data_IF_387394949995
#
_entry.id   IF_387394949995
#
_cell.length_a   1.000
_cell.length_b   1.000
_cell.length_c   1.000
_cell.angle_alpha   90.00
_cell.angle_beta   90.00
_cell.angle_gamma   90.00
#
_symmetry.space_group_name_H-M   'P 1'
#
loop_
_entity.id
_entity.type
_entity.pdbx_description
1 polymer ?
#
# COMPACT_ATOMS: atom_id res chain seq x y z
N UNK A 1 6.26 -4.09 2.88
CA UNK A 1 5.00 -3.70 1.81
C UNK A 1 5.85 -3.15 0.91
N UNK A 2 5.11 -2.10 -0.51
CA UNK A 2 5.81 -1.40 -0.89
C UNK A 2 4.41 -0.92 -1.40
N UNK A 3 4.85 0.75 -1.66
CA UNK A 3 3.70 1.36 -2.72
C UNK A 3 4.69 2.19 -3.79
N UNK A 4 3.76 1.60 -4.67
CA UNK A 4 4.81 2.26 -6.06
C UNK A 4 3.74 3.08 -6.77
N UNK A 5 4.23 4.79 -6.49
CA UNK A 5 3.77 5.67 -7.59
C UNK A 5 4.61 6.81 -7.90
N UNK A 6 4.07 7.44 -8.79
CA UNK A 6 5.32 8.95 -8.66
C UNK A 6 4.17 10.16 -8.33
N UNK A 7 3.17 9.54 -7.42
CA UNK A 7 1.89 10.57 -6.93
C UNK A 7 1.91 10.83 -5.66
N UNK A 8 1.66 11.60 -5.14
CA UNK A 8 0.84 11.93 -3.37
C UNK A 8 -0.36 10.65 -3.44
N UNK A 9 -0.12 10.38 -2.10
CA UNK A 9 -1.13 9.61 -1.57
C UNK A 9 -0.49 9.19 0.14
N UNK A 10 -2.14 8.87 0.83
CA UNK A 10 -2.24 8.95 2.10
C UNK A 10 -2.75 7.20 2.52
N UNK A 11 -2.99 7.12 3.60
CA UNK A 11 -3.59 5.59 3.54
C UNK A 11 -3.69 5.02 5.28
N UNK A 12 -3.91 3.81 5.45
CA UNK A 12 -3.03 3.41 6.64
C UNK A 12 -2.91 1.90 6.25
N UNK A 13 -1.90 1.68 6.89
CA UNK A 13 -1.72 -0.15 6.96
C UNK A 13 -1.73 -0.63 8.38
N UNK A 14 -2.01 -2.07 8.24
CA UNK A 14 -2.19 -2.60 9.24
C UNK A 14 -0.92 -4.05 9.00
N UNK A 15 -0.81 -4.45 10.85
CA UNK A 15 0.16 -5.53 10.99
C UNK A 15 -0.91 -6.21 12.16
N UNK A 16 -2.03 -7.38 11.97
CA UNK A 16 -2.49 -8.36 13.24
C UNK A 16 -3.22 -6.86 13.34
N UNK A 17 -3.22 -6.71 15.27
CA UNK A 17 -4.02 -6.18 15.39
C UNK A 17 -3.28 -4.58 15.71
N UNK A 18 -2.23 -3.91 14.93
CA UNK A 18 -2.05 -2.53 14.99
C UNK A 18 -2.32 -2.28 13.69
N UNK A 19 -2.95 -0.81 13.50
CA UNK A 19 -3.10 -0.02 12.72
C UNK A 19 -2.75 1.17 12.79
N UNK A 20 -1.66 1.86 11.25
CA UNK A 20 -1.22 3.24 11.58
C UNK A 20 -1.49 4.06 10.71
N UNK A 21 -1.76 4.78 10.60
CA UNK A 21 -1.67 5.95 9.06
C UNK A 21 -0.03 6.06 8.58
N UNK A 22 -0.63 6.37 7.14
CA UNK A 22 1.02 6.70 6.50
C UNK A 22 0.43 7.78 5.65
N UNK A 23 1.41 8.67 4.86
CA UNK A 23 1.12 9.18 4.04
C UNK A 23 2.76 9.88 3.07
N UNK A 24 2.68 10.05 1.93
CA UNK A 24 3.94 10.35 1.27
C UNK A 24 3.89 10.55 -0.07
N UNK A 25 4.93 11.18 -1.00
CA UNK A 25 5.06 11.15 -2.36
C UNK A 25 5.84 10.05 -3.15
N UNK A 26 5.02 9.47 -4.32
CA UNK A 26 5.90 8.52 -4.66
C UNK A 26 6.18 7.10 -4.19
N UNK A 27 7.76 7.10 -4.39
CA UNK A 27 7.67 4.95 -4.00
C UNK A 27 7.76 4.83 -2.46
N UNK A 28 7.44 3.95 -1.60
CA UNK A 28 7.79 4.00 0.15
C UNK A 28 7.80 2.40 0.20
N UNK A 29 8.77 2.23 1.33
CA UNK A 29 8.76 0.62 1.84
C UNK A 29 8.74 0.62 2.87
N UNK A 30 7.34 -0.06 3.79
CA UNK A 30 7.28 0.18 4.88
C UNK A 30 7.67 -1.55 5.15
N UNK A 31 8.50 -1.45 6.26
CA UNK A 31 8.45 -2.68 7.06
C UNK A 31 6.93 -3.26 8.24
N UNK A 32 6.34 -4.17 7.93
CA UNK A 32 5.22 -4.85 8.35
C UNK A 32 5.90 -5.29 9.78
N UNK A 33 7.22 -5.65 9.91
CA UNK A 33 7.45 -6.70 11.68
C UNK A 33 7.14 -8.38 10.36
N UNK A 34 7.09 -8.64 11.74
CA UNK A 34 6.42 -10.63 11.73
C UNK A 34 5.08 -10.07 12.38
N UNK A 35 4.06 -10.91 11.00
CA UNK A 35 2.72 -10.71 11.46
C UNK A 35 2.27 -11.75 10.59
N UNK A 36 0.87 -12.11 11.53
CA UNK A 36 0.51 -13.29 10.82
C UNK A 36 -0.69 -12.56 9.65
N UNK A 37 -1.31 -11.62 9.47
CA UNK A 37 -2.33 -10.41 8.78
C UNK A 37 -1.63 -9.08 8.25
N UNK A 38 -1.47 -9.39 6.98
CA UNK A 38 -0.81 -7.40 6.86
C UNK A 38 -1.78 -7.24 5.94
N UNK A 39 -2.17 -5.68 6.05
CA UNK A 39 -3.75 -5.11 5.25
C UNK A 39 -2.50 -3.78 4.71
N UNK A 40 -3.52 -3.21 3.69
CA UNK A 40 -3.48 -1.74 3.53
C UNK A 40 -4.29 -1.13 2.61
N UNK A 41 -4.93 0.10 2.76
CA UNK A 41 -5.95 1.42 2.38
C UNK A 41 -5.27 2.58 1.82
N UNK A 42 -4.59 2.72 0.57
CA UNK A 42 -3.89 3.98 0.41
C UNK A 42 -4.37 4.77 -0.64
N UNK A 43 -5.17 5.96 -0.94
CA UNK A 43 -6.04 6.84 -1.67
C UNK A 43 -4.74 7.91 -2.17
N UNK A 44 -4.74 8.02 -3.70
CA UNK A 44 -4.30 9.06 -4.72
C UNK A 44 -4.75 10.31 -3.85
N UNK A 45 -3.70 11.36 -3.70
CA UNK A 45 -4.71 12.44 -3.24
C UNK A 45 -4.22 13.43 -4.91
N UNK A 46 -3.86 12.53 -5.76
CA UNK A 46 -3.83 13.47 -6.91
C UNK A 46 -5.31 13.51 -8.17
N UNK A 47 -5.66 13.99 -8.93
CA UNK A 47 -6.31 13.63 -10.24
C UNK A 47 -5.94 13.25 -11.42
N UNK A 48 -4.50 12.13 -11.72
CA UNK A 48 -3.60 12.45 -12.41
C UNK A 48 -4.16 10.85 -12.54
N UNK A 49 -3.82 10.87 -13.96
CA UNK A 49 -4.02 9.16 -14.42
C UNK A 49 -3.15 8.18 -14.12
N UNK A 50 -2.08 8.80 -13.23
CA UNK A 50 -0.27 8.36 -12.63
C UNK A 50 -1.54 6.61 -11.79
N UNK A 51 -0.21 5.74 -11.96
CA UNK A 51 0.05 4.14 -11.57
C UNK A 51 0.23 4.59 -9.94
N UNK A 52 -0.94 3.70 -8.88
CA UNK A 52 -0.89 3.71 -8.01
C UNK A 52 -0.88 2.03 -7.68
N UNK A 53 0.04 1.55 -7.29
CA UNK A 53 0.37 -0.03 -6.93
C UNK A 53 0.58 -0.33 -5.54
N UNK A 54 0.04 -1.60 -4.70
CA UNK A 54 0.56 -1.46 -3.27
C UNK A 54 1.11 -3.44 -3.21
N UNK A 55 1.66 -3.47 -2.68
CA UNK A 55 2.07 -4.97 -3.15
C UNK A 55 2.85 -5.31 -1.46
N UNK A 56 2.21 -6.35 -0.75
CA UNK A 56 2.46 -7.46 0.46
C UNK A 56 3.55 -8.31 0.06
N UNK A 57 4.93 -8.31 0.71
CA UNK A 57 5.93 -8.90 0.39
C UNK A 57 6.20 -9.82 1.99
N UNK A 58 6.23 -11.36 1.17
CA UNK A 58 7.04 -12.13 2.32
C UNK A 58 8.06 -12.92 2.09
N UNK A 59 9.37 -12.66 2.79
CA UNK A 59 10.63 -13.07 2.41
C UNK A 59 11.04 -12.50 0.93
N UNK A 60 10.96 -11.36 0.58
CA UNK A 60 11.41 -10.89 -0.23
C UNK A 60 10.22 -11.06 -1.62
N UNK A 61 9.70 -12.17 -1.33
CA UNK A 61 8.62 -12.32 -2.58
C UNK A 61 7.13 -11.40 -2.66
N UNK A 62 6.58 -10.82 -3.73
CA UNK A 62 5.57 -10.47 -3.67
C UNK A 62 4.36 -11.45 -3.82
N UNK A 63 3.73 -11.65 -2.76
CA UNK A 63 2.26 -12.58 -2.26
C UNK A 63 1.25 -12.31 -2.44
N UNK A 64 1.12 -11.06 -2.77
CA UNK A 64 -0.55 -10.08 -3.16
C UNK A 64 0.14 -8.46 -3.31
N UNK A 65 -0.68 -8.03 -4.73
CA UNK A 65 -0.43 -6.77 -5.33
C UNK A 65 -1.40 -6.49 -5.05
N UNK A 66 -2.37 -5.48 -5.72
CA UNK A 66 -3.39 -4.15 -6.26
C UNK A 66 -3.45 -3.09 -7.00
N UNK A 67 -3.88 -2.50 -7.45
CA UNK A 67 -3.24 -1.17 -8.08
C UNK A 67 -4.23 -0.72 -9.12
N UNK A 68 -4.62 0.56 -9.04
CA UNK A 68 -5.63 1.34 -9.86
C UNK A 68 -4.73 2.65 -10.56
N UNK A 69 -5.55 3.05 -12.07
CA UNK A 69 -5.26 4.19 -12.62
C UNK A 69 -5.53 5.75 -12.27
N UNK A 70 -6.87 5.39 -11.73
CA UNK A 70 -7.93 5.94 -11.29
C UNK A 70 -7.45 7.59 -10.82
N UNK A 71 -8.56 8.75 -11.20
CA UNK A 71 -8.19 9.70 -10.31
C UNK A 71 -8.46 9.92 -9.33
N UNK A 72 -7.50 10.04 -8.30
CA UNK A 72 -8.10 9.80 -6.48
C UNK A 72 -8.28 8.29 -6.37
N UNK A 73 -7.77 7.66 -6.85
CA UNK A 73 -7.98 6.36 -7.00
C UNK A 73 -8.13 5.66 -5.50
N UNK A 74 -8.37 4.78 -5.10
CA UNK A 74 -8.03 4.07 -3.86
C UNK A 74 -7.85 2.56 -4.25
N UNK A 75 -6.63 2.08 -3.58
CA UNK A 75 -5.97 0.54 -3.65
C UNK A 75 -6.63 -0.03 -2.04
N UNK A 76 -6.95 -1.18 -2.04
CA UNK A 76 -7.31 -1.87 -0.81
C UNK A 76 -6.85 -3.39 -0.86
N UNK A 77 -5.45 -3.67 0.36
CA UNK A 77 -5.56 -5.18 -0.36
C UNK A 77 -4.91 -5.76 0.99
N UNK A 78 -5.20 -6.84 0.88
CA UNK A 78 -4.62 -7.84 2.39
C UNK A 78 -4.19 -9.11 1.75
N UNK A 79 -3.49 -9.80 3.08
CA UNK A 79 -2.78 -10.91 2.99
C UNK A 79 -2.92 -11.61 3.89
N UNK A 80 -2.93 -12.87 4.54
CA UNK A 80 -2.29 -13.53 5.21
C UNK A 80 -0.57 -14.01 5.02
N UNK A 81 0.30 -13.93 5.46
CA UNK A 81 1.91 -14.54 5.24
C UNK A 81 2.13 -15.81 5.67
#
# INVERSE_FOLDING_TARGET
MNIITNEEWSGSVGADSNTRSIDGTGNHQENMGSADIVSAVIQKETNSTGMLRVQILKDGQVIKEESTTAEYGVVSVSASL
#
